data_IF_073502667791
#
_entry.id   IF_073502667791
#
_cell.length_a   1.000
_cell.length_b   1.000
_cell.length_c   1.000
_cell.angle_alpha   90.00
_cell.angle_beta   90.00
_cell.angle_gamma   90.00
#
_symmetry.space_group_name_H-M   'P 1'
#
loop_
_entity.id
_entity.type
_entity.pdbx_description
1 polymer ?
#
# COMPACT_ATOMS: atom_id res chain seq x y z
N UNK A 1 -4.92 19.39 -0.67
CA UNK A 1 -4.26 18.52 -0.02
C UNK A 1 -3.99 17.40 0.31
N UNK A 2 -2.66 16.20 -0.11
CA UNK A 2 -2.99 15.17 0.45
C UNK A 2 -3.15 15.10 2.21
N UNK A 3 -3.69 14.12 2.71
CA UNK A 3 -3.43 13.39 4.02
C UNK A 3 -2.30 12.60 3.91
N UNK A 4 -1.93 12.43 5.30
CA UNK A 4 -0.66 11.47 5.88
C UNK A 4 -1.59 10.23 6.57
N UNK A 5 -1.43 9.22 6.27
CA UNK A 5 -1.53 8.18 7.21
C UNK A 5 -0.27 7.44 7.77
N UNK A 6 -0.45 5.93 8.25
CA UNK A 6 0.38 5.50 9.04
C UNK A 6 0.22 4.00 8.80
N UNK A 7 0.90 2.85 8.01
CA UNK A 7 1.04 1.48 8.19
C UNK A 7 1.94 1.05 9.26
N UNK A 8 0.85 0.24 10.38
CA UNK A 8 2.13 -0.77 11.77
C UNK A 8 3.14 -1.18 11.22
N UNK A 9 4.54 -0.86 10.26
CA UNK A 9 5.06 -1.44 9.50
C UNK A 9 5.70 -2.22 10.59
N UNK A 10 6.79 -1.97 11.66
CA UNK A 10 7.62 -2.08 12.48
C UNK A 10 6.37 -3.45 13.61
N UNK A 11 5.25 -2.44 13.79
CA UNK A 11 4.63 -3.77 14.68
C UNK A 11 3.79 -4.89 14.10
N UNK A 12 4.24 -5.12 12.69
CA UNK A 12 2.99 -6.56 11.90
C UNK A 12 3.32 -7.80 12.45
N UNK A 13 4.28 -8.11 12.90
CA UNK A 13 4.57 -9.53 13.98
C UNK A 13 4.05 -9.47 15.03
N UNK A 14 3.83 -8.08 16.09
CA UNK A 14 3.10 -8.49 17.07
C UNK A 14 1.60 -8.11 16.81
N UNK A 15 0.96 -7.67 15.59
CA UNK A 15 -0.44 -7.27 15.41
C UNK A 15 -0.55 -8.58 14.92
N UNK A 16 -0.09 -9.49 14.02
CA UNK A 16 -0.65 -10.51 12.99
C UNK A 16 -0.15 -11.77 13.45
N UNK A 17 1.11 -12.01 13.95
CA UNK A 17 1.21 -13.15 14.46
C UNK A 17 1.39 -13.62 15.46
N UNK A 18 2.07 -12.34 16.95
CA UNK A 18 2.40 -12.75 17.70
C UNK A 18 1.21 -12.83 18.77
N UNK A 19 0.48 -11.26 18.13
CA UNK A 19 -0.83 -10.68 19.62
C UNK A 19 -0.10 -10.11 20.84
N UNK A 20 1.33 -9.91 20.58
CA UNK A 20 1.96 -8.80 21.72
C UNK A 20 1.26 -7.73 21.78
N UNK A 21 0.88 -7.20 21.04
CA UNK A 21 0.13 -6.19 20.64
C UNK A 21 -1.01 -6.18 20.14
N UNK A 22 -2.22 -5.17 21.03
CA UNK A 22 -3.19 -5.19 20.19
C UNK A 22 -3.70 -4.23 19.23
N UNK A 23 -4.92 -4.47 18.42
CA UNK A 23 -4.96 -3.09 17.27
C UNK A 23 -5.24 -1.37 18.39
N UNK A 24 -6.04 -1.47 19.45
CA UNK A 24 -5.95 -0.61 20.68
C UNK A 24 -4.82 0.11 20.88
N UNK A 25 -3.82 -0.32 21.53
CA UNK A 25 -2.26 -0.16 21.46
C UNK A 25 -1.77 0.50 20.79
N UNK A 26 -1.88 -0.33 19.48
CA UNK A 26 -1.26 0.46 18.45
C UNK A 26 -2.10 1.86 17.68
N UNK A 27 -3.08 1.92 18.09
CA UNK A 27 -3.99 3.13 17.83
C UNK A 27 -4.32 4.04 18.69
N UNK A 28 -3.47 3.93 19.98
CA UNK A 28 -3.17 5.01 20.98
C UNK A 28 -1.73 5.33 21.00
N UNK A 29 -0.55 4.41 20.23
CA UNK A 29 0.39 4.83 20.15
C UNK A 29 0.83 5.60 19.05
N UNK A 30 -0.12 5.31 17.65
CA UNK A 30 0.02 6.11 16.40
C UNK A 30 -0.66 7.84 16.61
N UNK A 31 -1.78 7.78 17.45
CA UNK A 31 -2.05 8.92 17.57
C UNK A 31 -1.25 9.79 18.33
N UNK A 32 -0.43 9.65 18.83
CA UNK A 32 0.89 10.74 19.07
C UNK A 32 1.90 11.22 18.15
N UNK A 33 1.37 11.03 16.75
CA UNK A 33 2.11 11.31 15.17
C UNK A 33 1.29 12.56 14.71
N UNK A 34 2.13 13.42 14.28
CA UNK A 34 1.44 14.50 12.80
C UNK A 34 0.45 13.66 12.45
N UNK A 35 -0.46 12.57 11.75
CA UNK A 35 -1.17 12.05 10.95
C UNK A 35 -2.61 12.28 11.09
N UNK A 36 -3.21 12.24 9.83
CA UNK A 36 -4.71 12.13 9.76
C UNK A 36 -5.40 11.04 9.78
N UNK A 37 -4.63 9.88 9.92
CA UNK A 37 -4.95 8.19 9.35
C UNK A 37 -4.29 7.01 9.37
N UNK A 38 -4.44 5.85 9.71
CA UNK A 38 -3.83 4.48 10.17
C UNK A 38 -4.40 3.92 8.74
N UNK A 39 -3.45 3.12 8.84
CA UNK A 39 -4.24 2.18 6.99
C UNK A 39 -3.73 1.13 7.85
N UNK A 40 -4.87 -0.10 7.53
CA UNK A 40 -5.05 -1.33 8.25
C UNK A 40 -4.80 -2.47 7.04
N UNK A 41 -4.41 -3.75 7.67
CA UNK A 41 -4.46 -4.78 7.10
C UNK A 41 -5.45 -5.80 7.28
N UNK A 42 -5.39 -7.01 6.64
CA UNK A 42 -6.50 -7.65 6.77
C UNK A 42 -6.17 -8.91 7.46
N UNK A 43 -4.87 -9.10 7.71
CA UNK A 43 -4.21 -9.73 8.64
C UNK A 43 -4.29 -9.84 10.05
N UNK A 44 -5.00 -8.45 10.28
CA UNK A 44 -4.49 -7.96 11.89
C UNK A 44 -5.51 -9.28 12.44
N UNK A 45 -5.01 -9.26 13.75
CA UNK A 45 -5.55 -10.51 14.67
C UNK A 45 -7.16 -9.82 15.59
N UNK A 46 -7.12 -8.55 15.70
CA UNK A 46 -7.93 -8.25 16.06
C UNK A 46 -9.73 -7.91 14.85
N UNK A 47 -9.38 -7.76 13.84
CA UNK A 47 -9.88 -7.95 12.89
C UNK A 47 -10.74 -9.12 12.35
N UNK A 48 -9.96 -9.90 12.71
CA UNK A 48 -10.81 -11.57 12.08
C UNK A 48 -12.25 -11.97 12.89
N UNK A 49 -12.19 -10.88 13.96
CA UNK A 49 -13.74 -11.36 14.72
C UNK A 49 -14.58 -9.54 14.01
N UNK A 50 -15.55 -9.96 13.18
CA UNK A 50 -16.26 -8.67 12.84
C UNK A 50 -16.98 -8.30 13.87
N UNK A 51 -17.30 -8.54 15.46
CA UNK A 51 -18.01 -7.69 16.35
C UNK A 51 -17.08 -6.46 16.92
N UNK A 52 -15.79 -6.63 16.51
CA UNK A 52 -15.05 -5.60 16.96
C UNK A 52 -14.82 -4.76 15.86
N UNK A 53 -15.28 -4.50 14.71
CA UNK A 53 -15.21 -3.74 13.78
C UNK A 53 -15.56 -1.83 14.21
N UNK A 54 -16.94 -2.44 14.88
CA UNK A 54 -17.27 -0.80 15.58
C UNK A 54 -16.03 -0.37 16.24
N UNK A 55 -15.64 -0.92 16.82
CA UNK A 55 -14.65 -0.43 18.28
C UNK A 55 -13.53 -0.38 17.52
N UNK A 56 -12.99 -1.02 16.67
CA UNK A 56 -11.68 -0.34 15.92
C UNK A 56 -12.19 0.89 15.19
N UNK A 57 -12.90 1.22 14.36
CA UNK A 57 -13.22 2.26 13.80
C UNK A 57 -13.28 3.02 14.59
N UNK A 58 -14.41 3.19 16.06
CA UNK A 58 -14.71 4.36 16.90
C UNK A 58 -13.34 4.70 17.66
N UNK A 59 -12.35 3.44 18.12
CA UNK A 59 -11.17 3.81 18.45
C UNK A 59 -10.05 4.45 17.72
N UNK A 60 -10.17 4.59 16.66
CA UNK A 60 -9.63 5.33 15.53
C UNK A 60 -9.92 6.64 15.55
N UNK A 61 -11.29 6.59 15.26
CA UNK A 61 -12.17 8.32 15.39
C UNK A 61 -12.05 9.14 16.73
N UNK A 62 -12.13 8.24 17.95
CA UNK A 62 -12.14 8.97 19.65
C UNK A 62 -10.33 10.39 19.31
N UNK A 63 -9.74 9.54 18.08
CA UNK A 63 -8.16 10.04 18.38
C UNK A 63 -8.87 11.04 17.19
N UNK A 64 -9.39 11.41 16.17
CA UNK A 64 -9.72 12.36 15.22
C UNK A 64 -8.91 11.86 13.85
N UNK A 65 -8.81 10.33 13.75
CA UNK A 65 -8.12 10.10 13.04
C UNK A 65 -9.16 9.19 11.67
N UNK A 66 -8.57 9.01 10.54
CA UNK A 66 -9.90 7.90 9.77
C UNK A 66 -8.67 6.43 9.22
N UNK A 67 -9.45 5.89 8.92
CA UNK A 67 -9.18 4.58 8.38
C UNK A 67 -9.27 4.57 6.94
N UNK A 68 -8.09 5.22 6.19
CA UNK A 68 -8.55 5.32 4.63
C UNK A 68 -8.61 4.16 3.88
N UNK A 69 -7.54 2.93 4.14
CA UNK A 69 -7.57 2.17 3.45
C UNK A 69 -7.20 0.82 4.33
N UNK A 70 -7.91 -0.65 3.57
CA UNK A 70 -6.90 -1.76 4.07
C UNK A 70 -6.30 -2.41 2.98
N UNK A 71 -4.93 -2.57 3.25
CA UNK A 71 -4.13 -3.45 2.41
C UNK A 71 -4.69 -4.72 2.51
N UNK A 72 -5.29 -5.75 1.10
CA UNK A 72 -5.40 -6.89 1.49
C UNK A 72 -4.50 -7.70 -0.04
N UNK A 73 -3.99 -8.97 -0.08
CA UNK A 73 -3.39 -9.86 -0.46
C UNK A 73 -3.72 -10.91 -1.38
N UNK A 74 -4.68 -10.32 -2.01
CA UNK A 74 -4.94 -11.32 -3.13
C UNK A 74 -4.13 -11.94 -4.14
N UNK A 75 -4.63 -13.21 -4.38
CA UNK A 75 -3.38 -14.51 -5.01
C UNK A 75 -4.33 -14.79 -6.45
N UNK A 76 -4.59 -13.81 -7.31
CA UNK A 76 -5.42 -13.74 -8.95
C UNK A 76 -4.90 -14.43 -9.91
N UNK A 77 -3.56 -14.64 -9.75
CA UNK A 77 -2.66 -15.19 -10.91
C UNK A 77 -2.87 -16.90 -10.82
N UNK A 78 -3.54 -17.58 -10.08
CA UNK A 78 -3.34 -18.75 -9.97
C UNK A 78 -4.19 -19.75 -11.20
N UNK A 79 -3.40 -20.35 -11.50
CA UNK A 79 -4.11 -21.05 -12.66
C UNK A 79 -5.36 -22.10 -12.55
N UNK A 80 -5.61 -22.30 -11.35
CA UNK A 80 -6.91 -22.98 -10.80
C UNK A 80 -7.95 -21.76 -11.04
N UNK A 81 -9.08 -22.12 -11.46
CA UNK A 81 -9.78 -20.96 -11.45
C UNK A 81 -10.92 -21.56 -10.55
N UNK A 82 -11.00 -21.66 -9.77
CA UNK A 82 -11.49 -22.11 -8.89
C UNK A 82 -10.97 -21.48 -7.35
N UNK A 83 -9.68 -21.64 -7.40
CA UNK A 83 -8.87 -21.41 -6.07
C UNK A 83 -9.00 -19.80 -6.32
N UNK A 84 -8.87 -19.33 -7.79
CA UNK A 84 -8.99 -17.45 -8.10
C UNK A 84 -10.95 -17.20 -7.68
N UNK A 85 -11.20 -17.77 -7.67
CA UNK A 85 -13.20 -17.30 -7.28
C UNK A 85 -12.81 -17.30 -5.88
N UNK A 86 -12.28 -18.19 -5.09
CA UNK A 86 -12.19 -18.02 -3.30
C UNK A 86 -11.57 -16.72 -2.98
N UNK A 87 -10.17 -16.40 -3.75
CA UNK A 87 -9.72 -15.70 -3.65
C UNK A 87 -10.71 -14.09 -4.20
N UNK A 88 -11.16 -14.01 -5.35
CA UNK A 88 -12.22 -12.91 -4.90
C UNK A 88 -13.46 -12.94 -4.15
N UNK A 89 -14.14 -13.81 -3.75
CA UNK A 89 -14.81 -13.86 -2.39
C UNK A 89 -14.00 -13.26 -1.13
N UNK A 90 -12.96 -13.87 -0.86
CA UNK A 90 -12.00 -13.11 0.06
C UNK A 90 -11.97 -11.76 -0.39
N UNK A 91 -11.79 -10.94 -0.92
CA UNK A 91 -11.41 -9.85 -1.54
C UNK A 91 -12.94 -8.71 -1.21
N UNK A 92 -13.77 -9.56 -1.53
CA UNK A 92 -15.69 -8.85 -1.31
C UNK A 92 -15.48 -8.70 0.28
N UNK A 93 -15.43 -9.99 0.61
CA UNK A 93 -15.16 -9.62 2.41
C UNK A 93 -14.42 -8.30 3.02
N UNK A 94 -12.99 -8.18 2.34
CA UNK A 94 -12.17 -7.20 2.85
C UNK A 94 -12.70 -6.19 2.08
N UNK A 95 -13.69 -5.74 1.13
CA UNK A 95 -14.05 -4.81 0.63
C UNK A 95 -15.47 -4.47 1.49
N UNK A 96 -15.90 -5.13 1.98
CA UNK A 96 -16.90 -5.23 3.30
C UNK A 96 -16.53 -4.41 4.68
N UNK A 97 -15.23 -4.95 5.13
CA UNK A 97 -14.50 -5.39 5.80
C UNK A 97 -13.84 -3.66 5.74
N UNK A 98 -13.71 -2.92 4.55
CA UNK A 98 -12.52 -1.36 4.39
C UNK A 98 -14.10 -0.65 5.09
N UNK A 99 -15.08 -0.88 4.09
CA UNK A 99 -16.77 0.22 4.15
C UNK A 99 -17.13 0.04 5.63
N UNK A 100 -17.03 -1.04 6.53
CA UNK A 100 -17.52 -0.95 7.95
C UNK A 100 -16.60 -0.57 9.02
N UNK A 101 -15.30 -0.25 8.52
CA UNK A 101 -14.37 0.24 9.25
C UNK A 101 -14.11 1.75 8.93
N UNK A 102 -15.16 2.54 7.56
CA UNK A 102 -14.87 3.71 7.44
C UNK A 102 -14.22 4.20 5.73
N UNK A 103 -13.83 3.11 5.54
CA UNK A 103 -12.46 3.36 4.56
C UNK A 103 -12.78 3.70 3.33
N UNK A 104 -12.16 4.35 2.24
CA UNK A 104 -12.84 4.27 0.73
C UNK A 104 -11.84 3.97 -0.24
N UNK A 105 -10.54 3.24 0.40
CA UNK A 105 -9.99 2.26 -0.34
C UNK A 105 -9.67 0.79 0.07
N UNK A 106 -9.11 -0.03 -0.46
CA UNK A 106 -9.09 -1.62 -0.68
C UNK A 106 -7.89 -2.19 -1.69
N UNK A 107 -7.22 -2.06 -0.90
CA UNK A 107 -5.74 -2.80 -2.09
C UNK A 107 -6.12 -4.13 -2.39
N UNK A 108 -5.64 -4.03 -3.48
CA UNK A 108 -5.41 -5.56 -4.42
C UNK A 108 -4.31 -5.93 -4.75
N UNK A 109 -3.68 -7.13 -4.92
CA UNK A 109 -2.30 -7.87 -5.06
C UNK A 109 -2.50 -8.38 -6.99
N UNK A 110 -1.66 -8.26 -8.03
CA UNK A 110 -2.11 -9.38 -8.94
C UNK A 110 -1.82 -10.80 -8.59
N UNK A 111 -1.10 -11.07 -7.52
CA UNK A 111 -1.36 -12.76 -7.43
C UNK A 111 0.64 -12.66 -7.21
N UNK A 112 0.67 -14.49 -7.70
CA UNK A 112 2.33 -14.61 -7.64
C UNK A 112 2.54 -14.66 -9.21
N UNK A 113 3.78 -14.65 -9.58
CA UNK A 113 4.47 -14.77 -10.90
C UNK A 113 4.40 -16.61 -10.55
N UNK A 114 3.43 -17.51 -11.23
CA UNK A 114 3.64 -18.91 -11.00
C UNK A 114 4.63 -18.89 -12.57
N UNK A 115 5.69 -20.02 -12.93
CA UNK A 115 6.40 -20.39 -13.67
C UNK A 115 5.17 -20.83 -14.83
N UNK A 116 4.10 -21.52 -14.60
CA UNK A 116 3.32 -22.41 -15.67
C UNK A 116 2.29 -21.35 -16.10
N UNK A 117 2.28 -20.11 -15.53
CA UNK A 117 1.39 -18.90 -15.78
C UNK A 117 1.76 -18.23 -16.72
N UNK A 118 1.66 -18.02 -18.09
CA UNK A 118 1.71 -17.11 -19.27
C UNK A 118 1.75 -15.53 -18.62
N UNK A 119 2.52 -14.76 -18.96
CA UNK A 119 2.07 -12.97 -19.22
C UNK A 119 0.88 -13.12 -19.66
N UNK A 120 0.40 -12.99 -20.98
CA UNK A 120 -1.26 -13.07 -20.98
C UNK A 120 -1.91 -13.64 -20.07
N UNK A 121 -2.11 -14.85 -20.03
CA UNK A 121 -2.66 -15.06 -18.83
C UNK A 121 -3.04 -14.79 -17.95
N UNK A 122 -1.65 -14.49 -16.72
CA UNK A 122 -1.66 -13.98 -15.59
C UNK A 122 -2.60 -12.37 -15.70
N UNK A 123 -2.24 -11.81 -16.70
CA UNK A 123 -2.57 -10.06 -17.13
C UNK A 123 -4.47 -10.65 -16.88
N UNK A 124 -4.62 -11.36 -17.70
CA UNK A 124 -6.28 -11.80 -18.16
C UNK A 124 -6.59 -12.13 -16.61
N UNK A 125 -6.19 -13.27 -15.80
CA UNK A 125 -6.82 -13.75 -14.62
C UNK A 125 -6.76 -12.78 -13.50
N UNK A 126 -5.79 -11.70 -13.63
CA UNK A 126 -5.79 -10.82 -12.36
C UNK A 126 -6.95 -9.69 -12.77
N UNK A 127 -6.90 -9.45 -13.93
CA UNK A 127 -7.76 -8.60 -14.49
C UNK A 127 -9.32 -8.89 -14.47
N UNK A 128 -9.97 -9.61 -14.78
CA UNK A 128 -11.03 -10.52 -14.69
C UNK A 128 -11.32 -10.75 -12.77
N UNK A 129 -10.60 -10.81 -12.15
CA UNK A 129 -10.76 -11.16 -10.80
C UNK A 129 -11.08 -9.58 -9.63
N UNK A 130 -10.37 -8.59 -10.30
CA UNK A 130 -10.28 -6.86 -10.11
C UNK A 130 -11.89 -7.23 -10.73
N UNK A 131 -11.99 -7.22 -12.19
CA UNK A 131 -13.18 -6.80 -12.20
C UNK A 131 -14.76 -6.97 -12.10
N UNK A 132 -14.63 -8.31 -11.42
CA UNK A 132 -16.04 -9.34 -11.00
C UNK A 132 -15.99 -8.20 -9.24
N UNK A 133 -14.55 -8.18 -8.85
CA UNK A 133 -14.83 -7.28 -7.48
C UNK A 133 -15.28 -6.50 -7.64
N UNK A 134 -14.91 -4.81 -8.41
CA UNK A 134 -15.00 -3.84 -8.77
C UNK A 134 -16.79 -3.33 -8.73
N UNK A 135 -17.96 -3.70 -9.26
CA UNK A 135 -19.03 -3.74 -9.08
C UNK A 135 -19.61 -3.58 -7.23
N UNK A 136 -18.69 -5.00 -6.98
CA UNK A 136 -19.61 -4.87 -5.08
C UNK A 136 -18.73 -4.08 -4.27
N UNK A 137 -17.36 -3.73 -4.47
CA UNK A 137 -16.83 -2.42 -4.28
C UNK A 137 -17.48 -1.05 -4.22
N UNK A 138 -18.11 -1.23 -5.15
CA UNK A 138 -18.67 0.40 -5.96
C UNK A 138 -20.09 0.57 -4.71
N UNK A 139 -20.77 -0.71 -4.59
CA UNK A 139 -22.07 -0.84 -4.14
C UNK A 139 -21.88 -0.54 -2.39
N UNK A 140 -20.60 -0.67 -2.01
CA UNK A 140 -19.95 -0.11 -0.42
C UNK A 140 -19.09 1.54 -0.79
N UNK A 141 -18.75 1.77 -1.95
CA UNK A 141 -18.27 2.95 -1.93
C UNK A 141 -16.69 2.99 -1.85
N UNK A 142 -16.01 1.77 -2.32
CA UNK A 142 -15.09 1.59 -2.29
C UNK A 142 -14.31 1.75 -3.28
N UNK A 143 -13.24 2.28 -3.59
CA UNK A 143 -12.51 2.12 -4.89
C UNK A 143 -11.56 1.17 -4.69
N UNK A 144 -10.89 -0.20 -5.80
CA UNK A 144 -10.12 -0.89 -5.52
C UNK A 144 -8.40 -0.20 -6.21
N UNK A 145 -7.54 -0.22 -5.77
CA UNK A 145 -6.50 0.10 -5.80
C UNK A 145 -5.26 -1.06 -5.90
N UNK A 146 -4.50 -1.38 -6.94
CA UNK A 146 -3.47 -2.22 -7.63
C UNK A 146 -2.15 -1.15 -6.86
N UNK A 147 -1.53 -2.07 -6.15
CA UNK A 147 0.29 -1.73 -5.38
C UNK A 147 0.96 -2.23 -6.86
N UNK A 148 1.85 -1.25 -6.52
CA UNK A 148 3.43 -1.74 -7.56
C UNK A 148 4.34 -2.20 -6.42
N UNK A 149 4.08 -4.12 -6.20
CA UNK A 149 4.04 -4.79 -4.59
C UNK A 149 5.96 -5.94 -5.52
N UNK A 150 6.12 -6.55 -4.40
CA UNK A 150 7.59 -7.21 -4.80
C UNK A 150 6.99 -8.54 -4.51
N UNK A 151 6.81 -9.13 -3.17
CA UNK A 151 6.23 -9.96 -2.60
C UNK A 151 5.70 -10.09 -1.39
N UNK A 152 4.49 -10.94 -1.09
CA UNK A 152 3.77 -10.99 0.04
C UNK A 152 4.56 -11.92 0.67
N UNK A 153 4.93 -11.82 2.49
CA UNK A 153 5.48 -12.68 2.95
C UNK A 153 4.98 -14.30 2.78
N UNK A 154 3.85 -14.50 2.16
CA UNK A 154 2.93 -16.23 2.31
C UNK A 154 3.11 -16.63 1.33
N UNK A 155 3.86 -15.83 0.20
CA UNK A 155 3.99 -16.02 -1.04
C UNK A 155 5.08 -16.92 -1.22
N UNK A 156 4.93 -17.97 -2.07
CA UNK A 156 6.20 -18.91 -2.69
C UNK A 156 6.62 -17.91 -3.77
N UNK A 157 6.18 -17.74 -4.56
CA UNK A 157 6.96 -16.70 -5.70
C UNK A 157 6.63 -15.27 -5.83
N UNK A 158 7.96 -14.65 -6.50
CA UNK A 158 7.29 -12.99 -6.21
C UNK A 158 5.59 -12.51 -6.84
N UNK A 159 5.68 -11.18 -6.75
CA UNK A 159 4.40 -11.03 -7.08
C UNK A 159 4.46 -10.60 -8.80
N UNK A 160 3.31 -11.20 -9.79
CA UNK A 160 3.24 -11.27 -10.65
C UNK A 160 3.35 -9.99 -11.36
N UNK A 161 2.94 -9.09 -11.57
CA UNK A 161 2.94 -7.55 -11.51
C UNK A 161 4.46 -6.34 -11.23
N UNK A 162 4.88 -7.44 -10.50
CA UNK A 162 6.46 -6.68 -10.19
C UNK A 162 7.25 -5.70 -11.14
N UNK A 163 7.31 -6.68 -12.09
CA UNK A 163 8.15 -5.76 -13.23
C UNK A 163 6.87 -4.53 -13.83
N UNK A 164 7.41 -3.37 -14.17
CA UNK A 164 7.18 -2.15 -14.49
C UNK A 164 6.09 -2.09 -15.64
N UNK A 165 6.53 -3.16 -16.61
CA UNK A 165 6.17 -3.46 -17.91
C UNK A 165 4.46 -4.32 -17.28
N UNK A 166 4.81 -5.15 -16.95
CA UNK A 166 3.68 -6.51 -16.85
C UNK A 166 2.65 -5.36 -15.50
N UNK A 167 3.06 -4.48 -14.81
CA UNK A 167 2.45 -3.44 -14.03
C UNK A 167 1.55 -2.42 -14.96
N UNK A 168 2.29 -2.22 -15.74
CA UNK A 168 1.40 -1.05 -16.60
C UNK A 168 0.62 -1.54 -17.75
N UNK A 169 0.76 -2.67 -18.57
CA UNK A 169 -0.03 -3.48 -19.46
C UNK A 169 -1.43 -4.16 -18.56
N UNK A 170 -1.32 -4.25 -17.02
CA UNK A 170 -2.39 -5.08 -16.44
C UNK A 170 -3.32 -3.92 -15.84
N UNK A 171 -2.63 -2.57 -15.46
CA UNK A 171 -3.57 -1.03 -14.93
C UNK A 171 -4.25 -0.71 -16.04
N UNK A 172 -3.20 -1.29 -17.89
CA UNK A 172 -4.00 -0.15 -19.18
C UNK A 172 -5.38 -1.50 -19.04
N UNK A 173 -5.13 -3.07 -19.13
CA UNK A 173 -5.85 -3.61 -19.18
C UNK A 173 -7.31 -3.60 -18.50
N UNK A 174 -7.42 -3.27 -17.41
CA UNK A 174 -8.86 -2.63 -16.20
C UNK A 174 -9.08 -1.27 -16.38
N UNK A 175 -10.14 -1.17 -17.31
CA UNK A 175 -11.39 -0.30 -17.51
C UNK A 175 -12.56 -0.14 -16.73
N UNK A 176 -13.08 -0.53 -14.84
CA UNK A 176 -13.54 -0.09 -14.40
C UNK A 176 -13.52 1.10 -13.77
N UNK A 177 -14.53 1.91 -13.38
CA UNK A 177 -14.43 3.08 -13.22
C UNK A 177 -13.87 3.30 -11.53
N UNK A 178 -14.12 2.43 -10.67
CA UNK A 178 -13.54 2.76 -9.28
C UNK A 178 -12.37 1.82 -8.76
N UNK A 179 -11.49 1.84 -10.06
CA UNK A 179 -10.09 1.38 -9.43
C UNK A 179 -8.79 2.33 -10.19
N UNK A 180 -7.96 2.32 -8.95
CA UNK A 180 -7.06 2.86 -9.31
C UNK A 180 -5.47 2.06 -9.25
N UNK A 181 -4.34 3.62 -8.64
CA UNK A 181 -2.93 2.72 -8.13
C UNK A 181 -2.89 3.15 -7.28
N UNK A 182 -2.14 2.53 -6.32
CA UNK A 182 -1.52 2.61 -4.75
C UNK A 182 0.26 2.77 -5.42
N UNK A 183 0.76 3.52 -5.33
CA UNK A 183 1.94 3.83 -6.14
C UNK A 183 2.95 3.94 -4.78
N UNK A 184 3.92 2.97 -4.87
CA UNK A 184 5.13 2.62 -3.95
C UNK A 184 6.17 2.93 -4.70
N UNK A 185 7.13 4.15 -4.19
CA UNK A 185 8.77 4.09 -5.09
C UNK A 185 9.59 3.20 -5.01
N UNK A 186 9.52 2.62 -3.80
CA UNK A 186 10.46 1.64 -2.93
C UNK A 186 10.46 0.59 -4.09
N UNK A 187 9.50 -0.10 -4.25
CA UNK A 187 8.63 -1.18 -4.25
C UNK A 187 9.21 -1.41 -6.07
N UNK A 188 9.70 0.00 -6.82
CA UNK A 188 10.30 -0.22 -8.11
C UNK A 188 11.48 -0.02 -7.77
N UNK A 189 12.31 0.62 -6.99
CA UNK A 189 13.89 0.34 -6.91
C UNK A 189 13.98 -1.17 -6.58
N UNK A 190 13.45 -1.70 -5.92
CA UNK A 190 13.45 -3.65 -5.22
C UNK A 190 13.40 -4.44 -6.94
N UNK A 191 12.09 -3.74 -7.73
CA UNK A 191 12.81 -4.43 -9.03
C UNK A 191 13.86 -3.96 -10.01
N UNK A 192 14.71 -2.98 -8.96
CA UNK A 192 15.55 -2.37 -10.01
C UNK A 192 15.44 -1.49 -11.43
N UNK A 193 14.09 -1.07 -11.05
CA UNK A 193 14.17 -0.25 -12.08
C UNK A 193 13.91 1.45 -11.46
N UNK A 194 13.29 2.69 -12.27
CA UNK A 194 13.40 4.07 -11.83
C UNK A 194 11.64 4.22 -11.47
N UNK A 195 11.30 4.42 -10.03
CA UNK A 195 10.46 4.92 -9.40
C UNK A 195 9.66 5.94 -10.45
N UNK A 196 10.35 6.98 -10.97
CA UNK A 196 9.88 8.17 -11.54
C UNK A 196 9.67 8.20 -13.21
N UNK A 197 10.22 7.14 -13.42
CA UNK A 197 9.43 6.19 -14.75
C UNK A 197 7.93 5.41 -14.39
N UNK A 198 8.18 5.30 -13.14
CA UNK A 198 7.26 4.15 -13.37
C UNK A 198 5.85 4.98 -12.83
N UNK A 199 6.35 6.56 -12.23
CA UNK A 199 5.20 6.95 -11.86
C UNK A 199 4.97 8.30 -13.09
N UNK A 200 5.56 8.26 -13.99
CA UNK A 200 4.93 9.32 -15.55
C UNK A 200 4.17 7.98 -15.47
N UNK A 201 4.40 7.20 -15.55
CA UNK A 201 3.46 6.17 -16.69
C UNK A 201 2.05 6.01 -16.19
N UNK A 202 2.00 6.02 -14.83
CA UNK A 202 0.39 6.02 -14.37
C UNK A 202 0.08 6.58 -13.22
N UNK A 203 0.59 8.20 -13.62
CA UNK A 203 -0.08 9.55 -12.55
C UNK A 203 -1.33 9.59 -12.62
N UNK A 204 -1.88 9.06 -13.95
CA UNK A 204 -3.49 9.46 -13.86
C UNK A 204 -4.22 8.29 -13.22
N UNK A 205 -3.57 7.34 -13.41
CA UNK A 205 -4.29 6.50 -12.37
C UNK A 205 -4.15 6.47 -10.88
N UNK A 206 -3.06 7.12 -10.20
CA UNK A 206 -2.54 7.20 -8.91
C UNK A 206 -3.94 7.94 -8.07
N UNK A 207 -4.34 6.85 -7.42
CA UNK A 207 -5.51 7.33 -6.00
C UNK A 207 -4.81 7.42 -4.63
N UNK A 208 -4.11 6.71 -4.43
CA UNK A 208 -3.38 6.72 -3.28
C UNK A 208 -1.64 6.26 -3.21
N UNK A 209 -1.12 6.75 -2.43
CA UNK A 209 0.27 6.47 -2.62
C UNK A 209 1.42 5.13 -0.89
N UNK A 210 1.49 4.34 -1.26
CA UNK A 210 2.61 4.46 -0.03
C UNK A 210 4.19 5.51 -0.10
N UNK A 211 3.90 6.11 1.17
CA UNK A 211 5.21 6.33 1.17
C UNK A 211 5.96 5.29 2.20
N UNK A 212 7.25 4.96 1.30
CA UNK A 212 8.56 4.18 1.50
C UNK A 212 10.21 4.74 1.16
N UNK A 213 11.08 4.34 1.82
CA UNK A 213 12.22 4.52 1.19
C UNK A 213 13.46 3.47 1.82
N UNK A 214 14.34 3.31 1.02
CA UNK A 214 15.59 1.96 0.96
C UNK A 214 16.12 2.44 0.70
N UNK A 215 17.55 2.54 1.52
CA UNK A 215 19.42 2.49 0.97
C UNK A 215 19.93 1.31 0.58
N UNK A 216 20.42 1.19 -0.45
CA UNK A 216 21.23 0.26 -0.96
C UNK A 216 22.64 0.10 0.01
N UNK A 217 22.68 -1.03 0.90
CA UNK A 217 23.76 -1.48 1.64
C UNK A 217 25.14 -2.33 0.56
N UNK A 218 24.65 -2.67 -0.45
CA UNK A 218 25.91 -2.91 -1.37
C UNK A 218 25.77 -3.15 -2.65
N UNK A 219 26.87 -3.00 -3.89
CA UNK A 219 26.61 -3.07 -5.06
C UNK A 219 25.66 -1.77 -5.69
N UNK A 220 24.88 -2.27 -7.05
CA UNK A 220 24.70 -1.23 -7.76
C UNK A 220 23.16 -1.63 -8.18
N UNK A 221 22.32 -0.64 -8.61
CA UNK A 221 20.96 -0.34 -8.73
C UNK A 221 21.35 -1.82 -10.15
N UNK A 222 22.52 -2.06 -11.12
CA UNK A 222 22.52 -3.24 -11.89
C UNK A 222 22.31 -4.33 -11.30
N UNK A 223 22.68 -4.38 -10.08
CA UNK A 223 23.21 -5.70 -8.80
C UNK A 223 21.37 -6.43 -8.50
N UNK A 224 20.74 -5.03 -7.93
CA UNK A 224 19.30 -5.41 -7.67
C UNK A 224 18.30 -6.02 -9.06
N UNK A 225 18.56 -5.09 -10.52
CA UNK A 225 17.77 -6.55 -11.22
C UNK A 225 18.32 -7.85 -11.53
N UNK A 226 19.45 -7.90 -11.39
CA UNK A 226 19.47 -9.74 -11.22
C UNK A 226 19.06 -10.59 -10.17
N UNK A 227 18.99 -9.69 -9.07
CA UNK A 227 18.40 -10.46 -7.67
C UNK A 227 17.12 -10.15 -7.58
N UNK A 228 16.42 -9.58 -7.83
CA UNK A 228 15.23 -9.39 -7.88
C UNK A 228 14.55 -10.83 -9.07
N UNK A 229 15.03 -11.29 -10.06
CA UNK A 229 14.34 -11.95 -10.64
C UNK A 229 14.33 -13.69 -10.25
N UNK A 230 15.36 -13.63 -8.73
CA UNK A 230 15.51 -15.05 -8.38
C UNK A 230 14.36 -14.96 -7.19
N UNK A 231 14.19 -13.81 -6.19
CA UNK A 231 13.72 -14.47 -4.90
C UNK A 231 12.39 -13.07 -4.97
N UNK A 232 11.66 -11.87 -5.86
CA UNK A 232 11.11 -11.17 -5.49
C UNK A 232 11.87 -9.93 -4.59
N UNK A 233 12.72 -9.93 -3.90
CA UNK A 233 13.18 -8.67 -3.66
C UNK A 233 14.66 -8.54 -3.50
N UNK A 234 15.23 -7.80 -2.90
CA UNK A 234 17.39 -7.97 -2.81
C UNK A 234 17.49 -7.47 -1.64
N UNK A 235 18.43 -8.59 -1.11
CA UNK A 235 18.60 -8.60 -0.33
C UNK A 235 20.12 -7.20 0.63
N UNK A 236 20.37 -6.47 -0.98
CA UNK A 236 21.27 -5.03 -1.07
C UNK A 236 20.50 -4.16 -0.61
N UNK A 237 19.10 -4.27 -0.45
CA UNK A 237 18.29 -2.87 -0.32
C UNK A 237 18.25 -3.70 1.55
N UNK A 238 17.87 -1.97 2.31
CA UNK A 238 17.46 -2.16 3.52
C UNK A 238 16.01 -1.01 3.54
N UNK A 239 15.16 -1.36 4.25
CA UNK A 239 14.07 -0.18 4.87
C UNK A 239 14.57 0.88 5.36
N UNK A 240 14.21 1.77 5.41
CA UNK A 240 14.85 2.80 6.26
C UNK A 240 13.47 4.39 6.45
N UNK A 241 14.46 5.43 7.22
CA UNK A 241 13.47 6.20 7.27
C UNK A 241 13.25 7.02 6.21
N UNK A 242 11.96 7.60 5.68
CA UNK A 242 11.80 8.26 4.69
C UNK A 242 12.67 9.63 4.73
N UNK A 243 13.04 9.43 3.19
CA UNK A 243 13.98 10.75 3.36
C UNK A 243 15.37 10.64 3.12
N UNK A 244 15.61 9.51 3.53
CA UNK A 244 17.05 9.13 4.12
C UNK A 244 17.74 7.76 2.87
N UNK A 245 16.62 7.95 2.20
CA UNK A 245 17.04 6.64 1.09
C UNK A 245 16.87 7.35 -0.14
N UNK A 246 16.53 6.30 -1.57
CA UNK A 246 17.18 6.71 -2.46
C UNK A 246 15.90 7.06 -3.48
N UNK A 247 14.74 7.81 -3.22
CA UNK A 247 13.79 7.88 -3.11
C UNK A 247 13.74 9.56 -3.52
N UNK A 248 13.60 10.31 -4.80
CA UNK A 248 13.49 11.95 -4.81
C UNK A 248 11.79 12.11 -4.40
N UNK A 249 11.46 12.41 -3.07
CA UNK A 249 10.29 12.78 -2.79
C UNK A 249 10.07 14.45 -3.84
N UNK A 250 10.85 15.21 -4.07
CA UNK A 250 10.56 16.40 -4.71
C UNK A 250 9.81 15.97 -6.14
N UNK A 251 10.71 15.55 -6.53
CA UNK A 251 10.23 14.89 -7.86
C UNK A 251 8.64 14.01 -8.33
N UNK A 252 8.70 13.22 -6.79
CA UNK A 252 7.45 12.13 -6.79
C UNK A 252 6.49 13.21 -6.58
N UNK A 253 6.39 14.00 -5.49
CA UNK A 253 5.56 14.90 -5.02
C UNK A 253 5.59 15.92 -6.08
N UNK A 254 5.96 16.88 -7.10
CA UNK A 254 5.36 17.29 -8.16
C UNK A 254 4.92 17.13 -9.16
N UNK A 255 5.50 15.24 -9.36
CA UNK A 255 4.81 15.03 -10.35
C UNK A 255 3.08 14.41 -10.22
N UNK A 256 2.81 14.09 -8.44
CA UNK A 256 1.54 13.80 -8.20
C UNK A 256 0.95 15.00 -8.11
N UNK A 257 1.31 16.40 -7.68
CA UNK A 257 0.60 17.60 -7.67
C UNK A 257 0.37 17.98 -9.34
N UNK A 258 1.46 17.44 -10.06
CA UNK A 258 0.84 17.91 -11.69
C UNK A 258 -0.49 17.46 -11.77
N UNK A 259 -0.86 16.62 -11.62
CA UNK A 259 -2.06 15.76 -11.97
C UNK A 259 -3.22 16.43 -11.16
N UNK A 260 -3.27 16.96 -10.12
CA UNK A 260 -4.36 17.11 -9.17
C UNK A 260 -3.94 15.92 -8.08
N UNK A 261 -3.73 14.92 -7.35
CA UNK A 261 -3.19 14.03 -6.83
C UNK A 261 -3.82 14.72 -4.72
N UNK A 262 -4.59 14.98 -4.48
CA UNK A 262 -4.83 15.22 -3.37
C UNK A 262 -5.98 14.12 -2.29
N UNK A 263 -5.50 13.18 -2.17
CA UNK A 263 -5.64 12.03 -1.68
C UNK A 263 -5.17 11.13 -0.25
N UNK A 264 -4.24 10.31 -0.48
CA UNK A 264 -3.62 9.73 0.87
C UNK A 264 -2.18 9.51 0.43
N UNK A 265 -1.69 9.94 1.23
CA UNK A 265 -0.11 9.30 1.46
C UNK A 265 0.16 8.48 2.58
N UNK A 266 0.52 6.80 2.38
CA UNK A 266 0.61 6.15 3.47
C UNK A 266 2.05 6.06 4.18
N UNK A 267 2.43 5.68 5.10
CA UNK A 267 4.05 5.61 5.51
C UNK A 267 3.57 4.21 5.64
N UNK A 268 4.21 3.17 4.74
CA UNK A 268 4.56 2.04 4.88
C UNK A 268 6.15 2.14 5.03
N UNK A 269 7.08 2.80 5.96
CA UNK A 269 8.02 2.19 6.53
C UNK A 269 8.03 2.34 7.95
N UNK A 270 9.58 2.32 8.57
CA UNK A 270 9.95 2.78 10.30
C UNK A 270 9.89 1.32 10.98
N UNK A 271 10.70 0.33 10.02
CA UNK A 271 11.08 -1.24 10.59
C UNK A 271 11.92 -1.30 11.61
N UNK A 272 12.73 -0.14 12.01
CA UNK A 272 13.60 -0.31 12.98
C UNK A 272 12.91 0.61 14.23
N UNK A 273 11.25 1.16 14.50
CA UNK A 273 10.63 1.13 15.08
C UNK A 273 9.83 2.16 15.53
N UNK A 274 9.52 2.65 16.12
CA UNK A 274 8.42 4.42 16.51
C UNK A 274 9.58 5.70 16.68
N UNK A 275 10.64 5.66 16.86
CA UNK A 275 11.22 6.90 16.48
C UNK A 275 11.33 7.06 14.81
N UNK A 276 12.20 6.21 14.08
CA UNK A 276 12.25 6.31 12.35
C UNK A 276 10.80 6.55 11.93
N UNK A 277 9.71 6.00 12.68
CA UNK A 277 8.56 6.61 12.07
C UNK A 277 8.13 7.88 12.35
N UNK A 278 8.57 8.44 13.78
CA UNK A 278 8.22 9.92 13.99
C UNK A 278 9.29 10.69 12.72
N UNK A 279 10.45 10.21 12.38
CA UNK A 279 11.22 10.79 11.66
C UNK A 279 10.66 10.89 10.05
N UNK A 280 10.11 9.48 9.76
CA UNK A 280 9.21 9.87 8.52
C UNK A 280 7.95 10.54 8.32
N UNK A 281 7.59 10.91 9.76
CA UNK A 281 6.16 11.88 9.40
C UNK A 281 6.95 13.20 9.32
N UNK A 282 7.79 13.46 10.22
CA UNK A 282 7.87 14.73 10.23
C UNK A 282 8.59 15.47 8.40
N UNK A 283 9.64 14.00 7.73
CA UNK A 283 9.72 14.59 6.43
C UNK A 283 8.68 14.92 5.78
N UNK A 284 7.63 13.69 5.80
CA UNK A 284 6.74 13.82 4.65
C UNK A 284 6.18 15.36 5.06
N UNK A 285 5.07 15.49 6.31
CA UNK A 285 4.66 16.82 6.85
C UNK A 285 5.55 18.03 5.95
N UNK A 286 7.18 18.20 6.14
CA UNK A 286 7.52 19.30 6.15
C UNK A 286 7.66 19.23 4.17
N UNK A 287 7.71 18.36 3.56
CA UNK A 287 7.73 17.80 1.90
C UNK A 287 6.28 18.54 1.66
N UNK A 288 4.87 17.48 2.01
CA UNK A 288 3.69 18.15 1.75
C UNK A 288 3.59 19.89 1.73
N UNK A 289 4.03 20.16 3.43
CA UNK A 289 3.97 21.75 2.97
C UNK A 289 4.19 22.63 2.16
N UNK A 290 6.01 21.50 1.87
CA UNK A 290 6.71 22.57 0.75
C UNK A 290 5.78 22.43 -0.70
N UNK A 291 4.91 21.37 -1.02
CA UNK A 291 4.71 21.24 -2.79
C UNK A 291 3.65 21.40 -2.51
N UNK A 292 2.43 20.75 -1.32
CA UNK A 292 1.03 21.62 -1.62
C UNK A 292 0.32 23.12 -0.66
N UNK A 293 1.33 23.29 -0.05
CA UNK A 293 0.98 24.40 1.16
C UNK A 293 1.25 23.88 2.79
N UNK A 294 0.87 25.24 3.72
CA UNK A 294 1.16 24.45 4.89
C UNK A 294 -0.81 24.24 5.02
N UNK A 295 -0.84 23.08 6.01
CA UNK A 295 -2.23 22.77 6.29
C UNK A 295 -2.56 24.23 7.54
N UNK A 296 -3.55 24.70 6.92
CA UNK A 296 -4.72 25.28 7.88
C UNK A 296 -5.33 24.35 8.65
N UNK A 297 -5.00 24.38 10.15
CA UNK A 297 -5.84 23.35 11.27
C UNK A 297 -4.93 22.37 11.77
N UNK A 298 -3.57 22.56 11.96
CA UNK A 298 -3.00 21.63 12.65
C UNK A 298 -2.80 22.49 14.41
N UNK A 299 -3.72 23.64 14.25
CA UNK A 299 -3.74 23.96 15.79
C UNK A 299 -4.98 23.36 16.68
N UNK A 300 -4.44 23.27 17.72
CA UNK A 300 -4.75 22.70 18.82
C UNK A 300 -5.00 21.11 18.90
N UNK A 301 -4.22 19.91 18.62
CA UNK A 301 -4.79 18.90 19.07
C UNK A 301 -3.73 18.39 20.67
N UNK A 302 -2.93 19.34 21.35
CA UNK A 302 -2.58 19.15 22.00
C UNK A 302 -2.33 20.52 23.16
N UNK A 303 -3.77 20.86 23.54
CA UNK A 303 -3.98 21.98 24.82
C UNK A 303 -5.07 21.09 25.73
#
# INVERSE_FOLDING_TARGET
MPKLAAFPKAYMDDLVVHGTMTLRQWIDLAATLDIDGLEFYTGLIDLQDRSRWPEARKATEDHGMTIPMMCASPDFTHPDPKFRQEQVDKQKFWIEMTAALGGTYCRVLSGQRRPEVSRADGIEFAAQCIETCAPFAAQHGVTLNIENHYKDNYWTYPEFAQKMDVFCDLVERIKVPNFGVNYDPSNTILAGEDPLVLLERVKHRVVTMHASDRTLISGTIADLQKEEDSIGYAKRLKHGEIGQGMNDYDAIFSTLKSVGFDSWISIEDGVDGFDQLKGSVAFLRRKMAQHWGPQYGTSNRHA
#
